data_IF_480409795084
#
_entry.id   IF_480409795084
#
_cell.length_a   1.000
_cell.length_b   1.000
_cell.length_c   1.000
_cell.angle_alpha   90.00
_cell.angle_beta   90.00
_cell.angle_gamma   90.00
#
_symmetry.space_group_name_H-M   'P 1'
#
loop_
_entity.id
_entity.type
_entity.pdbx_description
1 polymer ?
#
# COMPACT_ATOMS: atom_id res chain seq x y z
N UNK A 1 -36.30 0.39 3.36
CA UNK A 1 -35.06 -0.18 2.15
C UNK A 1 -34.29 -0.83 2.18
N UNK A 2 -34.57 -1.92 0.77
CA UNK A 2 -33.09 -2.85 0.95
C UNK A 2 -31.19 -3.00 1.26
N UNK A 3 -31.05 -2.86 1.65
CA UNK A 3 -29.26 -2.41 1.70
C UNK A 3 -28.62 -2.63 0.69
N UNK A 4 -27.94 -1.65 -0.13
CA UNK A 4 -27.62 -2.04 -1.32
C UNK A 4 -25.98 -2.67 -1.01
N UNK A 5 -25.58 -3.92 -1.88
CA UNK A 5 -24.30 -4.19 -1.62
C UNK A 5 -24.03 -4.22 -3.25
N UNK A 6 -22.51 -4.83 -2.87
CA UNK A 6 -21.62 -5.07 -4.08
C UNK A 6 -20.87 -5.99 -3.97
N UNK A 7 -20.77 -6.79 -4.91
CA UNK A 7 -19.53 -8.25 -4.42
C UNK A 7 -17.87 -8.05 -5.26
N UNK A 8 -17.11 -8.33 -4.50
CA UNK A 8 -16.03 -8.48 -4.98
C UNK A 8 -14.87 -9.65 -5.03
N UNK A 9 -14.49 -10.18 -6.13
CA UNK A 9 -14.16 -11.39 -6.18
C UNK A 9 -12.44 -11.28 -6.60
N UNK A 10 -12.16 -11.98 -6.24
CA UNK A 10 -10.27 -12.28 -6.85
C UNK A 10 -10.32 -13.93 -6.95
N UNK A 11 -9.20 -13.96 -8.24
CA UNK A 11 -8.96 -15.33 -8.92
C UNK A 11 -7.93 -15.21 -9.35
N UNK A 12 -7.17 -16.25 -9.23
CA UNK A 12 -5.71 -16.94 -9.39
C UNK A 12 -5.37 -17.16 -10.74
N UNK A 13 -6.61 -18.14 -10.95
CA UNK A 13 -6.39 -19.42 -12.29
C UNK A 13 -7.40 -20.23 -12.86
N UNK A 14 -9.14 -20.10 -12.68
CA UNK A 14 -9.88 -20.28 -12.96
C UNK A 14 -11.46 -20.31 -12.72
N UNK A 15 -11.78 -19.75 -13.97
CA UNK A 15 -13.35 -19.66 -14.24
C UNK A 15 -14.93 -19.91 -13.29
N UNK A 16 -14.39 -20.97 -13.06
CA UNK A 16 -14.97 -21.52 -12.62
C UNK A 16 -15.21 -21.80 -11.15
N UNK A 17 -14.06 -21.96 -10.44
CA UNK A 17 -13.96 -20.92 -8.64
C UNK A 17 -14.84 -19.81 -8.72
N UNK A 18 -14.37 -18.60 -9.39
CA UNK A 18 -15.22 -17.76 -9.46
C UNK A 18 -17.08 -17.25 -9.50
N UNK A 19 -17.62 -18.04 -10.59
CA UNK A 19 -18.92 -18.34 -10.63
C UNK A 19 -19.46 -18.90 -9.53
N UNK A 20 -18.86 -20.21 -8.59
CA UNK A 20 -18.78 -20.76 -7.40
C UNK A 20 -18.92 -19.59 -6.32
N UNK A 21 -18.12 -19.07 -6.21
CA UNK A 21 -17.88 -17.97 -5.21
C UNK A 21 -18.84 -16.73 -5.08
N UNK A 22 -19.54 -16.23 -6.50
CA UNK A 22 -20.47 -15.41 -6.75
C UNK A 22 -21.62 -15.84 -6.28
N UNK A 23 -22.40 -16.80 -6.82
CA UNK A 23 -23.40 -18.23 -6.49
C UNK A 23 -23.70 -17.87 -4.99
N UNK A 24 -22.51 -18.28 -4.60
CA UNK A 24 -22.51 -18.14 -2.92
C UNK A 24 -23.16 -16.82 -2.28
N UNK A 25 -22.13 -15.97 -2.91
CA UNK A 25 -22.27 -14.61 -2.22
C UNK A 25 -23.78 -13.87 -2.57
N UNK A 26 -24.45 -14.21 -3.60
CA UNK A 26 -25.77 -13.95 -4.16
C UNK A 26 -26.97 -14.84 -2.99
N UNK A 27 -26.82 -15.95 -3.15
CA UNK A 27 -27.93 -16.66 -1.74
C UNK A 27 -27.56 -16.38 -0.55
N UNK A 28 -26.40 -15.70 -0.45
CA UNK A 28 -26.52 -15.00 1.57
C UNK A 28 -27.22 -13.70 1.13
N UNK A 29 -26.68 -12.62 0.07
CA UNK A 29 -27.72 -11.74 -0.37
C UNK A 29 -29.13 -11.76 -0.37
N UNK A 30 -29.22 -12.57 -1.16
CA UNK A 30 -30.83 -13.10 -1.37
C UNK A 30 -31.77 -13.21 0.38
N UNK A 31 -31.15 -14.19 0.81
CA UNK A 31 -30.90 -14.44 2.01
C UNK A 31 -31.52 -13.36 3.41
N UNK A 32 -30.26 -12.62 3.01
CA UNK A 32 -30.50 -10.91 3.88
C UNK A 32 -31.09 -10.25 3.38
N UNK A 33 -31.88 -10.38 2.28
CA UNK A 33 -32.79 -9.40 1.15
C UNK A 33 -31.97 -7.81 1.14
N UNK A 34 -30.69 -8.16 0.84
CA UNK A 34 -29.90 -7.19 0.25
C UNK A 34 -30.00 -6.84 -1.72
N UNK A 35 -29.83 -5.66 -1.72
CA UNK A 35 -29.64 -5.71 -3.14
C UNK A 35 -28.25 -5.60 -4.02
N UNK A 36 -27.98 -6.35 -4.45
CA UNK A 36 -26.51 -6.27 -5.57
C UNK A 36 -26.59 -5.02 -6.39
N UNK A 37 -26.00 -4.18 -6.52
CA UNK A 37 -25.76 -3.15 -7.51
C UNK A 37 -24.51 -3.27 -8.07
N UNK A 38 -23.77 -4.04 -7.86
CA UNK A 38 -22.58 -4.61 -8.92
C UNK A 38 -21.65 -5.42 -8.54
N UNK A 39 -20.93 -6.47 -9.32
CA UNK A 39 -19.65 -7.30 -8.99
C UNK A 39 -18.52 -6.74 -9.86
N UNK A 40 -18.03 -6.72 -9.09
CA UNK A 40 -16.28 -6.67 -9.18
C UNK A 40 -15.15 -7.52 -9.44
N UNK A 41 -14.54 -7.83 -10.26
CA UNK A 41 -13.81 -9.09 -10.73
C UNK A 41 -12.70 -8.79 -10.87
N UNK A 42 -11.35 -8.83 -10.50
CA UNK A 42 -9.89 -9.22 -10.28
C UNK A 42 -9.43 -10.46 -10.84
N UNK A 43 -9.25 -10.84 -12.58
CA UNK A 43 -9.01 -12.53 -12.69
C UNK A 43 -7.28 -12.10 -13.26
N UNK A 44 -6.44 -13.35 -12.76
CA UNK A 44 -5.25 -13.48 -13.20
C UNK A 44 -4.18 -12.56 -12.57
N UNK A 45 -4.73 -12.08 -11.72
CA UNK A 45 -4.16 -11.31 -10.79
C UNK A 45 -2.94 -11.97 -9.49
N UNK A 46 -2.21 -11.61 -8.96
CA UNK A 46 -1.70 -12.12 -8.18
C UNK A 46 -1.68 -11.27 -6.77
N UNK A 47 -2.05 -11.53 -6.08
CA UNK A 47 -2.49 -10.88 -4.73
C UNK A 47 -1.37 -9.77 -4.22
N UNK A 48 -0.12 -10.12 -4.96
CA UNK A 48 0.92 -9.32 -4.36
C UNK A 48 0.97 -8.09 -4.70
N UNK A 49 0.11 -7.90 -6.15
CA UNK A 49 0.14 -6.46 -6.83
C UNK A 49 -0.70 -5.60 -6.01
N UNK A 50 -0.46 -4.26 -6.14
CA UNK A 50 -1.18 -3.03 -6.04
C UNK A 50 -2.44 -2.93 -6.49
N UNK A 51 -2.89 -1.41 -5.77
CA UNK A 51 -4.45 -0.95 -6.00
C UNK A 51 -4.60 -1.05 -7.67
N UNK A 52 -3.61 -0.45 -8.08
CA UNK A 52 -3.15 0.13 -9.53
C UNK A 52 -3.03 -0.97 -10.47
N UNK A 53 -2.84 -2.38 -10.31
CA UNK A 53 -3.05 -3.52 -10.96
C UNK A 53 -4.14 -4.38 -10.53
N UNK A 54 -5.25 -3.72 -10.11
CA UNK A 54 -6.37 -4.19 -9.33
C UNK A 54 -7.54 -3.40 -10.33
N UNK A 55 -7.70 -3.53 -11.38
CA UNK A 55 -8.68 -2.45 -11.51
C UNK A 55 -10.32 -2.54 -11.39
N UNK A 56 -10.70 -4.09 -10.78
CA UNK A 56 -12.00 -4.60 -9.78
C UNK A 56 -11.75 -3.71 -8.75
N UNK A 57 -10.86 -3.89 -8.18
CA UNK A 57 -11.05 -3.28 -6.40
C UNK A 57 -10.64 -1.78 -6.57
N UNK A 58 -9.97 -1.07 -8.18
CA UNK A 58 -10.02 0.53 -8.12
C UNK A 58 -11.76 0.50 -8.35
N UNK A 59 -12.42 0.19 -9.50
CA UNK A 59 -13.37 0.73 -9.57
C UNK A 59 -14.60 0.62 -8.52
N UNK A 60 -14.33 -0.51 -7.94
CA UNK A 60 -15.07 -0.56 -6.31
C UNK A 60 -14.67 0.35 -5.61
N UNK A 61 -13.45 1.02 -5.11
CA UNK A 61 -12.97 2.10 -4.27
C UNK A 61 -14.10 3.84 -5.11
N UNK A 62 -13.52 3.71 -6.27
CA UNK A 62 -14.44 4.96 -6.93
C UNK A 62 -15.56 5.12 -6.66
N UNK A 63 -16.57 4.18 -7.05
CA UNK A 63 -17.97 3.30 -6.34
C UNK A 63 -18.12 3.59 -5.34
N UNK A 64 -17.66 3.46 -4.48
CA UNK A 64 -17.76 3.61 -3.18
C UNK A 64 -17.32 5.18 -2.52
N UNK A 65 -16.65 5.77 -2.99
CA UNK A 65 -16.42 6.94 -3.04
C UNK A 65 -17.85 8.08 -3.64
N UNK A 66 -18.89 7.29 -4.44
CA UNK A 66 -19.92 8.19 -4.87
C UNK A 66 -20.78 7.30 -3.75
N UNK A 67 -20.54 6.65 -2.95
CA UNK A 67 -22.32 5.82 -2.38
C UNK A 67 -23.15 4.80 -3.16
N UNK A 68 -22.71 4.24 -4.11
CA UNK A 68 -23.26 2.99 -4.78
C UNK A 68 -24.02 2.20 -4.32
N UNK A 69 -23.12 1.90 -3.00
CA UNK A 69 -23.08 0.90 -2.23
C UNK A 69 -23.03 0.75 -0.64
N UNK A 70 -23.99 0.15 0.00
CA UNK A 70 -23.50 0.53 1.53
C UNK A 70 -23.25 -1.12 2.05
N UNK A 71 -22.50 -1.72 1.12
CA UNK A 71 -21.76 -2.88 1.96
C UNK A 71 -20.88 -3.56 0.74
N UNK A 72 -19.71 -4.16 1.16
CA UNK A 72 -18.71 -5.02 0.41
C UNK A 72 -19.10 -6.72 0.60
N UNK A 73 -19.27 -7.42 -0.41
CA UNK A 73 -19.54 -8.74 0.32
C UNK A 73 -18.28 -9.44 -0.42
N UNK A 74 -17.47 -10.14 0.08
CA UNK A 74 -16.16 -10.87 -0.13
C UNK A 74 -16.00 -11.91 0.13
N UNK A 75 -15.73 -12.77 -0.77
CA UNK A 75 -15.35 -14.28 -0.37
C UNK A 75 -14.65 -15.04 0.76
N UNK A 76 -13.61 -14.57 0.92
CA UNK A 76 -12.50 -14.44 2.02
C UNK A 76 -11.48 -13.27 2.25
N UNK A 77 -10.87 -13.25 3.12
CA UNK A 77 -10.11 -11.93 3.61
C UNK A 77 -8.91 -11.97 2.79
N UNK A 78 -8.27 -13.22 2.60
CA UNK A 78 -6.84 -12.77 0.98
C UNK A 78 -7.75 -12.75 -0.26
N UNK A 79 -8.52 -12.46 -0.08
CA UNK A 79 -9.36 -12.11 -1.41
C UNK A 79 -9.38 -10.25 -1.71
N UNK A 80 -9.36 -9.69 -0.18
CA UNK A 80 -9.19 -8.40 -0.22
C UNK A 80 -8.10 -7.75 -0.28
N UNK A 81 -7.20 -8.23 0.55
CA UNK A 81 -5.94 -8.21 1.26
C UNK A 81 -4.81 -8.91 1.25
N UNK A 82 -3.64 -8.51 -0.03
CA UNK A 82 -2.07 -9.60 0.05
C UNK A 82 -1.32 -9.62 1.52
N UNK A 83 -1.70 -8.88 2.16
CA UNK A 83 -1.38 -8.88 3.84
C UNK A 83 -2.33 -8.11 4.42
N UNK A 84 -2.26 -8.44 5.92
CA UNK A 84 -2.61 -7.88 7.17
C UNK A 84 -2.49 -6.17 7.16
N UNK A 85 -1.31 -5.58 6.09
CA UNK A 85 -1.14 -4.20 6.53
C UNK A 85 -2.49 -3.66 5.13
N UNK A 86 -2.00 -4.34 3.89
CA UNK A 86 -3.10 -4.08 2.62
C UNK A 86 -4.30 -4.13 2.70
N UNK A 87 -5.26 -5.34 3.74
CA UNK A 87 -6.38 -5.53 4.14
C UNK A 87 -6.87 -4.55 4.89
N UNK A 88 -5.64 -3.96 6.07
CA UNK A 88 -6.44 -3.36 6.83
C UNK A 88 -6.59 -1.53 6.29
N UNK A 89 -5.47 -1.44 5.55
CA UNK A 89 -5.81 0.01 4.60
C UNK A 89 -7.04 -0.06 3.95
N UNK A 90 -7.50 -0.80 2.89
CA UNK A 90 -8.56 -1.09 1.97
C UNK A 90 -10.09 -1.18 3.37
N UNK A 91 -9.72 -1.61 4.41
CA UNK A 91 -10.57 -1.40 5.15
C UNK A 91 -11.30 -0.67 6.07
N UNK A 92 -9.89 0.22 6.31
CA UNK A 92 -9.95 1.67 7.14
C UNK A 92 -10.48 2.76 5.77
N UNK A 93 -10.50 2.58 4.54
CA UNK A 93 -10.53 3.44 3.39
C UNK A 93 -12.26 3.56 3.46
N UNK A 94 -12.66 1.82 3.35
CA UNK A 94 -14.08 1.80 3.50
C UNK A 94 -14.77 2.17 4.53
N UNK A 95 -14.12 1.82 5.88
CA UNK A 95 -15.03 2.39 7.10
C UNK A 95 -15.16 4.22 6.99
N UNK A 96 -13.84 4.40 6.64
CA UNK A 96 -14.65 5.76 6.60
C UNK A 96 -15.48 6.59 5.66
N UNK A 97 -16.01 5.53 4.54
CA UNK A 97 -17.24 6.03 3.77
C UNK A 97 -17.94 5.18 3.98
N UNK A 98 -18.37 5.01 5.57
CA UNK A 98 -19.38 4.22 6.28
C UNK A 98 -19.41 2.96 5.50
N UNK A 99 -18.90 2.10 4.79
CA UNK A 99 -19.03 1.05 3.50
C UNK A 99 -18.85 -0.34 4.95
N UNK A 100 -19.47 -1.22 4.96
CA UNK A 100 -19.28 -2.50 5.81
C UNK A 100 -19.02 -3.54 4.84
N UNK A 101 -18.47 -4.17 5.67
CA UNK A 101 -17.31 -5.61 5.26
C UNK A 101 -18.09 -6.79 5.48
N UNK A 102 -18.26 -7.72 4.30
CA UNK A 102 -18.89 -9.07 5.00
C UNK A 102 -17.85 -10.16 4.14
N UNK A 103 -17.37 -10.85 5.04
CA UNK A 103 -16.11 -11.83 4.50
C UNK A 103 -16.83 -13.41 4.89
N UNK A 104 -17.45 -13.91 3.37
CA UNK A 104 -18.14 -15.34 3.78
C UNK A 104 -17.79 -16.29 4.63
N UNK A 105 -16.49 -17.01 3.95
CA UNK A 105 -15.56 -18.26 4.47
C UNK A 105 -15.10 -17.68 6.42
N UNK A 106 -14.52 -16.53 6.53
CA UNK A 106 -14.75 -16.37 7.75
C UNK A 106 -15.92 -16.00 8.59
N UNK A 107 -16.72 -15.65 8.22
CA UNK A 107 -18.23 -15.04 8.78
C UNK A 107 -18.03 -14.08 9.39
N UNK A 108 -17.30 -13.41 8.89
CA UNK A 108 -17.05 -11.28 9.63
C UNK A 108 -17.87 -10.74 9.17
N UNK A 109 -18.22 -10.03 10.00
CA UNK A 109 -19.79 -8.67 9.49
C UNK A 109 -19.15 -7.68 10.08
N UNK A 110 -18.67 -6.32 9.41
CA UNK A 110 -18.29 -5.43 10.06
C UNK A 110 -19.18 -4.69 10.51
N UNK A 111 -20.14 -4.83 10.62
CA UNK A 111 -21.72 -3.92 10.97
C UNK A 111 -21.85 -4.36 12.30
N UNK A 112 -21.72 -5.67 12.54
CA UNK A 112 -21.78 -6.04 14.22
C UNK A 112 -20.75 -5.57 14.93
N UNK A 113 -20.58 -5.71 15.92
CA UNK A 113 -19.80 -5.24 17.06
C UNK A 113 -18.59 -6.16 17.40
N UNK A 114 -18.78 -7.82 16.78
CA UNK A 114 -17.97 -8.82 16.84
C UNK A 114 -16.53 -8.53 15.90
N UNK A 115 -17.71 -8.37 14.53
CA UNK A 115 -16.87 -8.29 13.09
C UNK A 115 -15.84 -6.90 13.24
N UNK A 116 -16.46 -5.31 13.87
CA UNK A 116 -15.53 -3.98 14.28
C UNK A 116 -14.27 -4.83 15.13
N UNK A 117 -14.59 -5.76 16.27
CA UNK A 117 -13.52 -6.09 16.88
C UNK A 117 -12.61 -6.29 16.60
N UNK A 118 -12.88 -8.09 15.32
CA UNK A 118 -11.91 -8.49 14.55
C UNK A 118 -10.97 -7.95 14.05
N UNK A 119 -12.09 -6.40 13.15
CA UNK A 119 -11.23 -5.48 12.46
C UNK A 119 -10.36 -4.51 13.40
N UNK A 120 -10.74 -4.30 14.60
CA UNK A 120 -9.46 -3.98 15.34
C UNK A 120 -8.30 -4.79 15.64
N UNK A 121 -8.64 -5.81 15.99
CA UNK A 121 -7.15 -6.93 16.32
C UNK A 121 -6.57 -7.14 14.68
N UNK A 122 -7.16 -7.16 13.60
CA UNK A 122 -5.88 -6.71 12.31
C UNK A 122 -5.62 -5.57 12.58
N UNK A 123 -5.89 -4.47 12.45
CA UNK A 123 -5.53 -2.84 12.85
C UNK A 123 -3.81 -3.49 13.92
N UNK A 124 -4.03 -3.74 14.94
CA UNK A 124 -3.17 -4.19 16.00
C UNK A 124 -2.01 -4.98 15.48
N UNK A 125 -2.14 -6.02 14.90
CA UNK A 125 -1.58 -7.02 14.03
C UNK A 125 -0.67 -6.00 12.79
N UNK A 126 -1.42 -5.17 12.07
CA UNK A 126 -0.85 -4.75 10.90
C UNK A 126 0.25 -2.95 11.92
N UNK A 127 0.35 -2.67 12.96
CA UNK A 127 0.97 -1.92 13.33
C UNK A 127 2.25 -2.81 14.15
N UNK A 128 1.62 -3.90 14.77
CA UNK A 128 3.23 -4.80 15.23
C UNK A 128 4.19 -5.43 13.96
N UNK A 129 3.71 -5.68 12.93
CA UNK A 129 4.27 -5.79 12.02
C UNK A 129 5.34 -5.00 11.02
N UNK A 130 4.38 -3.43 11.35
CA UNK A 130 5.28 -2.28 10.75
C UNK A 130 6.39 -2.22 11.73
N UNK A 131 6.02 -1.94 12.84
CA UNK A 131 7.21 -1.89 14.21
C UNK A 131 8.59 -2.81 14.51
N UNK A 132 8.20 -4.51 14.11
CA UNK A 132 8.97 -5.40 13.90
C UNK A 132 9.89 -5.21 12.58
N UNK A 133 9.31 -4.49 11.41
CA UNK A 133 10.18 -4.27 10.25
C UNK A 133 11.04 -3.26 10.66
N UNK A 134 10.15 -1.96 11.51
CA UNK A 134 11.41 -0.73 11.70
C UNK A 134 11.63 -1.67 12.26
N UNK A 135 12.19 -2.29 13.47
CA UNK A 135 13.52 -2.27 13.97
C UNK A 135 14.33 -2.93 13.33
N UNK A 136 14.17 -4.27 12.54
CA UNK A 136 15.20 -5.01 11.65
C UNK A 136 15.77 -3.99 10.57
N UNK A 137 15.53 -3.07 10.19
CA UNK A 137 16.19 -2.05 9.46
C UNK A 137 16.75 -1.27 10.29
N UNK A 138 16.67 -0.80 11.26
CA UNK A 138 17.26 -0.13 12.56
C UNK A 138 18.54 -0.66 12.71
N UNK A 139 18.11 -2.40 13.46
CA UNK A 139 19.14 -3.15 13.59
C UNK A 139 19.66 -3.60 12.15
N UNK A 140 19.93 -3.57 10.92
CA UNK A 140 20.32 -3.84 10.33
C UNK A 140 21.29 -2.56 9.49
N UNK A 141 20.91 -1.22 9.75
CA UNK A 141 21.48 0.55 9.95
C UNK A 141 22.64 0.15 10.88
N UNK A 142 22.49 -0.17 11.79
CA UNK A 142 23.25 0.11 13.18
C UNK A 142 24.39 -0.94 12.72
N UNK A 143 24.47 -2.30 12.24
CA UNK A 143 25.46 -3.36 12.10
C UNK A 143 26.04 -2.38 11.06
N UNK A 144 25.63 -2.10 9.89
CA UNK A 144 25.93 -1.30 8.77
C UNK A 144 26.95 -0.42 8.61
N UNK A 145 26.87 0.65 9.90
CA UNK A 145 27.59 1.41 10.50
C UNK A 145 28.38 1.28 11.27
N UNK A 146 28.06 -0.25 12.18
CA UNK A 146 29.44 -0.85 13.37
C UNK A 146 30.75 -1.47 12.52
N UNK A 147 30.23 -1.81 11.28
CA UNK A 147 31.52 -2.37 10.32
C UNK A 147 31.78 -1.37 9.20
N UNK A 148 31.56 -0.23 9.82
CA UNK A 148 32.42 1.22 8.68
C UNK A 148 32.07 1.73 7.47
N UNK A 149 30.40 1.22 7.09
CA UNK A 149 30.04 1.64 5.91
C UNK A 149 29.41 2.73 6.22
N UNK A 150 29.40 3.98 5.17
CA UNK A 150 28.41 5.04 5.24
C UNK A 150 27.18 4.87 4.85
N UNK A 151 26.39 5.01 5.28
CA UNK A 151 25.12 5.45 4.77
C UNK A 151 24.73 6.67 4.23
N UNK A 152 23.81 6.68 3.61
CA UNK A 152 22.77 8.06 2.91
C UNK A 152 23.47 7.78 1.26
N UNK A 153 23.36 9.18 0.93
CA UNK A 153 23.99 9.33 -0.53
C UNK A 153 25.27 9.16 -0.86
N UNK A 154 25.54 8.42 -1.75
CA UNK A 154 26.79 8.66 -1.88
C UNK A 154 27.54 9.95 -2.38
N UNK A 155 28.54 10.43 -2.00
CA UNK A 155 29.16 11.52 -2.11
C UNK A 155 29.85 11.72 -3.89
N UNK A 156 29.62 12.69 -4.38
CA UNK A 156 29.79 12.59 -5.82
C UNK A 156 31.44 13.46 -5.74
N UNK A 157 31.94 13.63 -4.14
CA UNK A 157 33.21 14.82 -3.88
C UNK A 157 34.35 12.99 -3.53
N UNK A 158 35.19 13.09 -4.79
CA UNK A 158 36.48 12.25 -4.71
C UNK A 158 38.05 13.79 -4.63
N UNK A 159 38.58 12.95 -3.97
CA UNK A 159 40.28 13.55 -3.18
C UNK A 159 40.34 14.33 -4.52
N UNK A 160 40.05 14.11 -5.91
CA UNK A 160 40.78 14.92 -7.33
C UNK A 160 39.92 16.02 -7.81
N UNK A 161 38.89 15.67 -7.32
CA UNK A 161 37.65 16.80 -7.47
C UNK A 161 37.84 17.56 -6.30
N UNK A 162 37.81 17.60 -5.05
CA UNK A 162 38.54 18.78 -4.33
C UNK A 162 39.39 19.41 -4.40
N UNK A 163 41.00 18.78 -5.11
CA UNK A 163 41.91 19.50 -5.85
C UNK A 163 41.54 20.29 -6.47
N UNK A 164 40.75 20.31 -7.62
CA UNK A 164 40.28 20.97 -8.86
C UNK A 164 39.30 21.30 -8.34
N UNK A 165 38.55 22.09 -7.14
CA UNK A 165 38.06 22.82 -6.20
C UNK A 165 38.96 23.80 -6.25
N UNK A 166 40.30 23.57 -4.95
CA UNK A 166 40.86 24.41 -4.40
C UNK A 166 41.61 25.40 -5.49
N UNK A 167 42.15 24.30 -7.00
CA UNK A 167 42.96 24.81 -8.02
C UNK A 167 42.18 25.91 -8.88
N UNK A 168 40.92 26.31 -8.92
CA UNK A 168 40.48 26.50 -9.59
C UNK A 168 40.38 27.92 -8.89
N UNK A 169 40.05 27.91 -7.50
CA UNK A 169 40.07 28.76 -6.82
C UNK A 169 40.94 29.91 -6.61
N UNK A 170 42.25 29.11 -6.41
CA UNK A 170 43.78 30.20 -6.16
C UNK A 170 43.60 30.72 -7.54
N UNK A 171 43.18 29.99 -8.32
CA UNK A 171 43.33 30.85 -10.32
C UNK A 171 42.37 31.97 -10.14
N UNK A 172 41.71 32.44 -9.37
CA UNK A 172 40.86 32.96 -9.31
C UNK A 172 39.30 33.45 -9.26
N UNK A 173 38.93 32.11 -9.44
CA UNK A 173 37.78 31.75 -10.29
C UNK A 173 36.64 31.56 -9.04
N UNK A 174 35.43 32.23 -9.49
CA UNK A 174 34.36 32.58 -9.02
C UNK A 174 33.74 31.48 -8.22
N UNK A 175 33.08 30.93 -7.20
CA UNK A 175 32.39 29.90 -6.82
C UNK A 175 31.21 29.07 -7.68
N UNK A 176 30.74 30.04 -7.83
CA UNK A 176 29.45 30.06 -8.88
C UNK A 176 30.41 29.23 -10.74
N UNK A 177 31.02 29.87 -11.14
CA UNK A 177 31.83 29.17 -12.34
C UNK A 177 32.70 28.38 -11.84
N UNK A 178 33.09 27.92 -10.65
CA UNK A 178 33.87 26.23 -10.20
C UNK A 178 32.71 25.68 -10.18
N UNK A 179 31.86 26.04 -9.97
CA UNK A 179 30.36 24.84 -9.75
C UNK A 179 29.38 24.45 -11.15
N UNK A 180 29.77 25.22 -12.14
CA UNK A 180 28.89 25.42 -13.66
C UNK A 180 30.55 24.31 -13.75
N UNK A 181 31.99 24.89 -14.36
CA UNK A 181 32.68 23.99 -14.62
C UNK A 181 32.97 22.36 -14.36
N UNK A 182 32.55 22.04 -12.75
CA UNK A 182 32.54 20.98 -12.61
C UNK A 182 31.44 20.02 -12.28
N UNK A 183 30.21 20.72 -12.53
CA UNK A 183 28.81 20.56 -12.48
C UNK A 183 28.52 19.66 -11.70
N UNK A 184 28.39 20.70 -10.22
CA UNK A 184 28.53 20.14 -9.11
C UNK A 184 27.74 21.29 -7.79
N UNK A 185 27.37 20.88 -7.29
CA UNK A 185 26.33 21.73 -6.55
C UNK A 185 27.27 23.39 -5.66
N UNK A 186 26.74 24.29 -5.61
CA UNK A 186 27.20 25.13 -5.19
C UNK A 186 27.88 25.27 -3.57
N UNK A 187 26.73 24.61 -3.38
CA UNK A 187 27.00 24.41 -1.48
C UNK A 187 28.24 23.26 -1.18
N UNK A 188 28.10 22.40 -2.30
CA UNK A 188 29.76 21.45 -2.45
C UNK A 188 31.18 21.89 -2.35
N UNK A 189 30.69 22.76 -3.47
CA UNK A 189 32.10 23.50 -3.66
C UNK A 189 32.42 24.53 -2.31
N UNK A 190 31.54 25.23 -1.62
CA UNK A 190 31.47 25.77 -0.24
C UNK A 190 32.51 24.77 0.46
N UNK A 191 31.60 23.35 0.99
CA UNK A 191 32.35 22.31 1.59
C UNK A 191 33.84 21.96 1.57
N UNK A 192 34.23 22.27 0.51
CA UNK A 192 36.01 21.94 -0.06
C UNK A 192 36.64 23.35 0.43
N UNK A 193 36.44 24.70 0.24
CA UNK A 193 36.64 25.43 0.42
C UNK A 193 36.72 25.93 2.15
#
# INVERSE_FOLDING_TARGET
>A
MSKRVCIYVRVSTTKQNVENQIQVLREYSDRCGYHITHIYSDNGISGSKGRQDRPGLDQMMKDGVQRKFEMVLVWSVDRLGRSVTHLVEVMNELNELKIDLYFNQQSIDTSTSSGRMIFGIFGCISEMERSLISERVKSGLDRAVSQGKKLGRPTKMNEGMKSAVKLLREKGMGIKQISKQLQIGVGTVYSVL
#
